data_IF_801888109334
#
_entry.id   IF_801888109334
#
_cell.length_a   1.000
_cell.length_b   1.000
_cell.length_c   1.000
_cell.angle_alpha   90.00
_cell.angle_beta   90.00
_cell.angle_gamma   90.00
#
_symmetry.space_group_name_H-M   'P 1'
#
loop_
_entity.id
_entity.type
_entity.pdbx_description
1 polymer ?
#
# COMPACT_ATOMS: atom_id res chain seq x y z
N UNK A 1 36.71 -20.08 11.56
CA UNK A 1 36.61 -20.51 10.59
C UNK A 1 35.57 -21.08 9.79
N UNK A 2 34.73 -20.03 9.80
CA UNK A 2 33.78 -20.48 9.22
C UNK A 2 33.40 -20.49 7.76
N UNK A 3 33.42 -21.07 7.02
CA UNK A 3 33.38 -21.14 5.40
C UNK A 3 31.88 -20.29 5.02
N UNK A 4 32.21 -19.31 4.57
CA UNK A 4 31.48 -17.95 3.80
C UNK A 4 32.06 -18.75 2.33
N UNK A 5 31.01 -19.76 1.98
CA UNK A 5 31.23 -20.05 0.90
C UNK A 5 30.18 -18.96 -0.43
N UNK A 6 31.31 -18.46 -1.01
CA UNK A 6 30.68 -17.67 -2.05
C UNK A 6 30.52 -18.09 -3.52
N UNK A 7 29.29 -18.15 -2.72
CA UNK A 7 28.08 -18.68 -4.12
C UNK A 7 27.87 -17.63 -4.80
N UNK A 8 27.80 -17.38 -6.16
CA UNK A 8 28.14 -16.55 -6.94
C UNK A 8 26.89 -15.49 -7.12
N UNK A 9 26.93 -14.40 -7.56
CA UNK A 9 26.30 -13.56 -7.89
C UNK A 9 24.91 -13.71 -8.90
N UNK A 10 25.19 -15.32 -9.54
CA UNK A 10 23.95 -15.32 -9.76
C UNK A 10 22.99 -16.91 -9.78
N UNK A 11 23.04 -17.20 -8.21
CA UNK A 11 21.76 -17.41 -8.00
C UNK A 11 20.88 -16.69 -7.73
N UNK A 12 19.75 -16.34 -8.25
CA UNK A 12 18.58 -15.65 -7.91
C UNK A 12 17.87 -15.92 -6.25
N UNK A 13 18.38 -17.24 -6.09
CA UNK A 13 18.05 -17.35 -4.68
C UNK A 13 18.84 -16.67 -3.35
N UNK A 14 19.46 -16.43 -3.50
CA UNK A 14 20.86 -16.06 -2.67
C UNK A 14 20.23 -14.46 -1.91
N UNK A 15 19.09 -13.86 -2.82
CA UNK A 15 18.58 -12.49 -2.42
C UNK A 15 17.90 -12.87 -1.00
N UNK A 16 17.20 -14.39 -0.75
CA UNK A 16 16.13 -14.32 0.00
C UNK A 16 16.97 -15.26 1.38
N UNK A 17 18.48 -15.22 0.91
CA UNK A 17 19.10 -16.77 1.84
C UNK A 17 18.57 -16.48 3.18
N UNK A 18 19.26 -14.84 3.59
CA UNK A 18 18.98 -14.58 4.92
C UNK A 18 17.48 -14.47 5.79
N UNK A 19 16.50 -14.22 4.20
CA UNK A 19 15.12 -13.85 5.19
C UNK A 19 14.57 -15.15 6.01
N UNK A 20 14.58 -14.81 7.09
CA UNK A 20 14.24 -15.57 8.43
C UNK A 20 12.46 -16.20 7.95
N UNK A 21 11.25 -15.59 7.06
CA UNK A 21 10.23 -15.41 7.25
C UNK A 21 10.15 -16.70 6.05
N UNK A 22 9.56 -17.62 6.10
CA UNK A 22 9.65 -19.14 5.06
C UNK A 22 8.41 -18.51 4.45
N UNK A 23 7.50 -17.40 4.46
CA UNK A 23 6.55 -17.16 3.67
C UNK A 23 7.41 -16.22 2.57
N UNK A 24 8.00 -15.21 2.90
CA UNK A 24 8.45 -13.98 2.19
C UNK A 24 9.28 -15.28 1.12
N UNK A 25 10.17 -16.11 1.58
CA UNK A 25 11.16 -16.73 0.59
C UNK A 25 10.30 -17.38 -0.57
N UNK A 26 8.94 -17.90 -0.16
CA UNK A 26 7.97 -18.68 -1.16
C UNK A 26 7.56 -17.18 -1.99
N UNK A 27 7.12 -16.09 -1.26
CA UNK A 27 6.27 -15.03 -2.54
C UNK A 27 8.45 -14.74 -3.77
N UNK A 28 9.23 -15.25 -3.12
CA UNK A 28 10.25 -14.45 -3.90
C UNK A 28 10.08 -15.33 -5.10
N UNK A 29 10.57 -16.98 -4.49
CA UNK A 29 10.35 -18.30 -5.69
C UNK A 29 8.98 -18.23 -6.58
N UNK A 30 7.94 -17.87 -5.94
CA UNK A 30 6.77 -17.96 -7.15
C UNK A 30 6.89 -16.72 -7.79
N UNK A 31 7.28 -15.11 -7.33
CA UNK A 31 7.42 -14.23 -8.07
C UNK A 31 8.31 -14.87 -9.89
N UNK A 32 10.08 -15.22 -9.07
CA UNK A 32 10.68 -15.59 -9.94
C UNK A 32 10.37 -16.28 -11.15
N UNK A 33 9.44 -17.57 -10.86
CA UNK A 33 8.61 -18.81 -11.17
C UNK A 33 7.49 -18.29 -12.26
N UNK A 34 6.91 -16.97 -12.00
CA UNK A 34 5.85 -16.19 -12.56
C UNK A 34 4.67 -16.77 -12.02
N UNK A 35 4.30 -18.04 -11.25
CA UNK A 35 3.12 -18.58 -10.37
C UNK A 35 2.41 -17.73 -9.67
N UNK A 36 3.32 -16.55 -9.23
CA UNK A 36 2.97 -15.48 -8.80
C UNK A 36 1.54 -14.94 -9.16
N UNK A 37 1.73 -14.37 -10.08
CA UNK A 37 1.10 -13.77 -11.40
C UNK A 37 -0.25 -14.74 -11.77
N UNK A 38 0.13 -16.07 -12.16
CA UNK A 38 -0.70 -17.04 -12.31
C UNK A 38 -2.29 -17.06 -11.18
N UNK A 39 -1.58 -17.39 -10.29
CA UNK A 39 -2.44 -17.18 -8.85
C UNK A 39 -3.34 -16.09 -8.37
N UNK A 40 -2.79 -15.29 -9.00
CA UNK A 40 -3.86 -13.93 -8.48
C UNK A 40 -4.90 -13.57 -9.61
N UNK A 41 -4.58 -13.88 -10.63
CA UNK A 41 -5.53 -13.70 -12.00
C UNK A 41 -6.95 -14.65 -11.65
N UNK A 42 -6.76 -15.81 -11.62
CA UNK A 42 -7.52 -16.87 -10.77
C UNK A 42 -8.91 -16.30 -9.92
N UNK A 43 -8.01 -15.48 -8.69
CA UNK A 43 -9.07 -15.04 -7.71
C UNK A 43 -9.60 -13.12 -7.96
N UNK A 44 -8.90 -12.44 -8.70
CA UNK A 44 -9.12 -11.08 -9.38
C UNK A 44 -10.49 -11.23 -9.34
N UNK A 45 -11.25 -11.82 -10.45
CA UNK A 45 -11.93 -12.19 -11.33
C UNK A 45 -13.28 -12.84 -10.69
N UNK A 46 -13.02 -13.76 -9.36
CA UNK A 46 -14.02 -13.56 -8.56
C UNK A 46 -14.80 -12.59 -7.39
N UNK A 47 -13.99 -11.89 -6.98
CA UNK A 47 -13.91 -11.39 -6.22
C UNK A 47 -13.98 -9.46 -6.73
N UNK A 48 -14.55 -9.31 -7.80
CA UNK A 48 -15.03 -8.09 -8.53
C UNK A 48 -16.48 -7.96 -8.12
N UNK A 49 -17.08 -7.14 -7.56
CA UNK A 49 -18.75 -6.82 -7.74
C UNK A 49 -18.60 -5.35 -7.80
N UNK A 50 -19.15 -5.76 -9.88
CA UNK A 50 -19.58 -4.31 -10.76
C UNK A 50 -20.61 -3.46 -10.40
N UNK A 51 -21.98 -4.34 -9.27
CA UNK A 51 -22.92 -3.45 -9.18
C UNK A 51 -22.44 -2.27 -8.09
N UNK A 52 -21.81 -2.41 -6.72
CA UNK A 52 -21.50 -1.75 -6.49
C UNK A 52 -20.79 0.09 -7.25
N UNK A 53 -20.23 -0.07 -8.00
CA UNK A 53 -19.40 0.89 -8.76
C UNK A 53 -20.52 1.19 -10.38
N UNK A 54 -21.29 0.41 -10.63
CA UNK A 54 -22.10 0.67 -11.65
C UNK A 54 -23.60 1.34 -11.23
N UNK A 55 -24.13 0.85 -10.19
CA UNK A 55 -25.43 0.87 -9.82
C UNK A 55 -25.76 2.77 -9.48
N UNK A 56 -26.59 3.24 -10.63
CA UNK A 56 -26.25 5.08 -10.05
C UNK A 56 -27.45 4.81 -8.95
N UNK A 57 -26.94 5.45 -8.33
CA UNK A 57 -27.66 6.17 -7.59
C UNK A 57 -28.75 7.56 -7.26
N UNK A 58 -28.03 7.88 -8.74
CA UNK A 58 -28.95 9.35 -8.68
C UNK A 58 -30.25 9.48 -9.04
N UNK A 59 -30.95 10.40 -7.69
CA UNK A 59 -32.44 10.43 -7.91
C UNK A 59 -32.50 11.60 -8.32
N UNK A 60 -33.44 11.93 -9.32
CA UNK A 60 -33.88 13.03 -10.06
C UNK A 60 -34.23 14.37 -9.34
N UNK A 61 -34.57 14.06 -8.23
CA UNK A 61 -34.29 14.88 -6.59
C UNK A 61 -32.95 15.08 -6.28
N UNK A 62 -32.11 15.79 -6.86
CA UNK A 62 -30.59 16.45 -6.39
C UNK A 62 -30.88 16.65 -4.84
N UNK A 63 -30.09 16.47 -4.28
CA UNK A 63 -30.12 17.56 -2.87
C UNK A 63 -30.07 18.76 -3.17
N UNK A 64 -30.59 19.68 -3.60
CA UNK A 64 -30.95 21.07 -3.54
C UNK A 64 -31.74 21.88 -2.03
N UNK A 65 -31.46 21.06 -0.99
CA UNK A 65 -31.66 21.45 0.64
C UNK A 65 -30.63 20.47 1.22
N UNK A 66 -30.74 21.22 2.80
CA UNK A 66 -30.01 20.72 3.53
C UNK A 66 -30.57 19.42 4.32
N UNK A 67 -32.13 19.52 4.23
CA UNK A 67 -33.01 18.60 5.08
C UNK A 67 -32.84 17.29 3.58
N UNK A 68 -33.05 17.45 2.62
CA UNK A 68 -32.51 16.29 1.76
C UNK A 68 -31.49 15.68 2.20
N UNK A 69 -30.57 16.09 1.40
CA UNK A 69 -29.48 15.86 1.55
C UNK A 69 -29.00 15.47 2.81
N UNK A 70 -29.60 15.55 4.10
CA UNK A 70 -29.53 14.66 5.25
C UNK A 70 -30.13 13.37 5.47
N UNK A 71 -31.34 13.74 4.72
CA UNK A 71 -32.05 12.38 4.30
C UNK A 71 -31.82 11.38 3.96
N UNK A 72 -31.18 12.13 2.60
CA UNK A 72 -30.64 10.93 1.91
C UNK A 72 -29.21 9.77 2.50
N UNK A 73 -28.76 10.58 3.34
CA UNK A 73 -27.20 10.13 3.66
C UNK A 73 -27.81 9.25 4.91
N UNK A 74 -28.98 9.39 5.66
CA UNK A 74 -29.33 8.40 6.70
C UNK A 74 -30.04 7.71 6.23
N UNK A 75 -30.61 7.67 5.00
CA UNK A 75 -31.31 6.31 3.85
C UNK A 75 -30.52 5.46 3.61
N UNK A 76 -29.23 5.67 3.46
CA UNK A 76 -28.04 4.59 2.79
C UNK A 76 -27.36 3.94 3.73
N UNK A 77 -27.57 4.05 5.01
CA UNK A 77 -27.00 3.07 6.14
C UNK A 77 -25.43 3.47 6.19
N UNK A 78 -25.37 4.04 5.49
CA UNK A 78 -23.15 4.21 5.83
C UNK A 78 -22.47 3.57 6.77
N UNK A 79 -23.28 3.68 8.07
CA UNK A 79 -22.93 3.10 9.72
C UNK A 79 -23.54 1.99 10.10
N UNK A 80 -23.87 1.46 8.70
CA UNK A 80 -24.29 0.07 8.84
C UNK A 80 -23.56 -0.95 8.48
N UNK A 81 -23.14 -2.42 8.58
CA UNK A 81 -22.89 -3.46 8.01
C UNK A 81 -23.58 -3.45 6.52
N UNK A 82 -22.50 -3.61 5.26
CA UNK A 82 -21.33 -3.94 5.43
C UNK A 82 -20.80 -2.31 5.21
N UNK A 83 -21.05 -1.40 5.46
CA UNK A 83 -20.18 -0.15 4.94
C UNK A 83 -19.45 0.30 6.46
N UNK A 84 -19.93 0.04 7.70
CA UNK A 84 -19.15 0.43 8.87
C UNK A 84 -17.48 -0.12 8.75
N UNK A 85 -17.35 -1.55 7.92
CA UNK A 85 -15.82 -2.37 8.26
C UNK A 85 -15.10 -0.90 7.68
N UNK A 86 -13.64 -1.42 8.28
CA UNK A 86 -12.60 -0.12 8.56
C UNK A 86 -11.93 -0.46 7.10
N UNK A 87 -12.30 -1.49 6.40
CA UNK A 87 -11.94 -1.90 5.05
C UNK A 87 -12.52 -2.17 4.19
N UNK A 88 -13.57 -1.13 4.25
CA UNK A 88 -14.94 -1.67 3.70
C UNK A 88 -14.56 -0.66 1.82
N UNK A 89 -15.16 -1.75 0.71
CA UNK A 89 -15.01 -1.08 -0.57
C UNK A 89 -13.42 -2.25 -1.08
N UNK A 90 -12.59 -1.35 -0.50
CA UNK A 90 -11.08 -1.77 -1.67
C UNK A 90 -9.78 -1.80 -0.49
N UNK A 91 -9.02 -2.92 -0.62
CA UNK A 91 -7.80 -3.11 -0.15
C UNK A 91 -7.04 -1.63 -0.79
N UNK A 92 -7.49 -1.24 -1.88
CA UNK A 92 -6.46 0.08 -2.20
C UNK A 92 -6.74 1.46 -1.46
N UNK A 93 -7.45 1.59 -0.44
CA UNK A 93 -7.50 2.21 0.80
C UNK A 93 -6.15 1.74 2.19
N UNK A 94 -5.80 1.15 1.93
CA UNK A 94 -5.01 0.49 2.76
C UNK A 94 -3.44 0.38 2.35
N UNK A 95 -2.77 1.40 0.94
CA UNK A 95 -1.85 0.73 0.10
C UNK A 95 -0.71 1.92 1.62
N UNK A 96 -1.16 2.41 2.29
CA UNK A 96 -0.61 3.42 3.44
C UNK A 96 -0.85 3.58 4.28
N UNK A 97 -0.64 3.77 5.95
CA UNK A 97 -1.46 4.17 7.28
C UNK A 97 -1.20 5.61 6.57
N UNK A 98 -2.34 6.39 7.71
CA UNK A 98 -2.36 7.81 7.32
C UNK A 98 -3.45 8.19 8.51
N UNK A 99 -3.11 8.82 9.46
CA UNK A 99 -4.12 9.43 10.78
C UNK A 99 -5.10 10.33 10.06
N UNK A 100 -6.70 10.42 10.62
CA UNK A 100 -7.56 10.71 9.94
C UNK A 100 -7.94 10.75 8.91
N UNK A 101 -7.87 9.45 8.35
CA UNK A 101 -8.68 9.00 7.01
C UNK A 101 -9.89 9.27 7.03
N UNK A 102 -10.60 9.84 5.62
CA UNK A 102 -12.53 9.74 5.38
C UNK A 102 -12.16 8.33 5.52
N UNK A 103 -13.33 7.92 6.10
CA UNK A 103 -14.12 6.48 6.22
C UNK A 103 -14.07 6.20 4.48
N UNK A 104 -13.35 4.80 3.73
CA UNK A 104 -14.08 4.60 2.26
C UNK A 104 -15.70 4.62 2.26
N UNK A 105 -16.44 3.79 2.99
CA UNK A 105 -18.30 4.22 2.87
C UNK A 105 -18.71 5.37 2.79
N UNK A 106 -18.43 6.26 3.70
CA UNK A 106 -18.68 7.46 3.65
C UNK A 106 -18.33 8.37 2.43
N UNK A 107 -17.19 8.42 2.06
CA UNK A 107 -16.98 8.77 0.60
C UNK A 107 -17.44 8.43 -0.66
N UNK A 108 -17.57 7.09 -0.74
CA UNK A 108 -18.10 6.63 -1.33
C UNK A 108 -19.98 6.80 -1.56
N UNK A 109 -20.64 6.73 -0.45
CA UNK A 109 -21.91 7.70 -0.39
C UNK A 109 -22.25 9.11 -0.66
N UNK A 110 -21.22 10.15 0.08
CA UNK A 110 -21.09 11.18 -0.24
C UNK A 110 -21.21 11.39 -1.99
N UNK A 111 -20.04 10.88 -2.94
CA UNK A 111 -19.75 10.88 -4.20
C UNK A 111 -20.72 10.66 -4.64
N UNK A 112 -21.66 9.36 -4.70
CA UNK A 112 -22.95 9.07 -5.14
C UNK A 112 -24.12 9.72 -5.04
N UNK A 113 -24.51 10.54 -4.10
CA UNK A 113 -25.34 11.50 -3.69
C UNK A 113 -25.17 12.66 -4.34
N UNK A 114 -23.95 13.71 -4.43
CA UNK A 114 -24.19 14.79 -4.73
C UNK A 114 -23.14 15.16 -6.10
N UNK A 115 -23.11 13.72 -6.59
CA UNK A 115 -22.17 14.16 -8.28
C UNK A 115 -22.88 12.44 -8.97
N UNK A 116 -22.85 13.14 -10.46
CA UNK A 116 -23.59 12.56 -11.66
C UNK A 116 -21.80 12.07 -12.06
N UNK A 117 -22.29 10.63 -13.27
CA UNK A 117 -20.93 10.05 -13.55
C UNK A 117 -20.63 11.63 -14.51
N UNK A 118 -19.03 11.33 -14.74
CA UNK A 118 -18.14 13.00 -15.41
C UNK A 118 -17.91 13.89 -14.72
N UNK A 119 -18.78 14.00 -13.60
CA UNK A 119 -18.67 15.24 -12.89
C UNK A 119 -17.67 15.11 -12.15
N UNK A 120 -16.67 16.46 -11.77
CA UNK A 120 -15.01 16.74 -11.40
C UNK A 120 -15.68 17.08 -9.68
N UNK A 121 -15.21 16.21 -8.55
CA UNK A 121 -15.09 16.70 -7.20
C UNK A 121 -13.74 16.60 -6.84
N UNK A 122 -13.68 18.17 -6.00
CA UNK A 122 -12.64 18.72 -5.55
C UNK A 122 -12.43 18.19 -4.04
N UNK A 123 -11.46 17.92 -3.35
CA UNK A 123 -11.11 17.46 -1.96
C UNK A 123 -9.87 18.02 -1.85
N UNK A 124 -9.92 19.77 -0.90
CA UNK A 124 -8.78 20.15 -0.82
C UNK A 124 -7.88 19.69 0.07
N UNK A 125 -8.29 18.78 0.94
CA UNK A 125 -7.55 18.21 2.10
C UNK A 125 -7.14 17.06 1.55
N UNK A 126 -6.85 16.10 0.97
CA UNK A 126 -7.26 14.72 -0.07
C UNK A 126 -6.64 13.64 1.33
N UNK A 127 -5.54 13.89 1.50
CA UNK A 127 -4.97 13.49 2.98
C UNK A 127 -4.03 11.86 1.78
N UNK A 128 -4.20 10.85 2.05
CA UNK A 128 -3.86 9.80 1.17
C UNK A 128 -4.59 9.58 -0.15
N UNK A 129 -5.61 10.36 -0.42
CA UNK A 129 -6.37 10.19 -1.74
C UNK A 129 -7.68 9.46 -1.70
N UNK A 130 -8.57 9.34 -0.51
CA UNK A 130 -9.96 8.43 -0.19
C UNK A 130 -11.02 8.99 -1.11
N UNK A 131 -11.27 10.21 -1.34
CA UNK A 131 -12.14 10.55 -2.34
C UNK A 131 -11.61 10.89 -3.44
N UNK A 132 -10.81 11.06 -3.99
CA UNK A 132 -9.79 10.96 -5.16
C UNK A 132 -10.00 9.50 -5.96
N UNK A 133 -9.84 7.93 -5.09
CA UNK A 133 -9.90 6.69 -4.79
C UNK A 133 -11.67 6.79 -5.34
N UNK A 134 -12.38 7.03 -4.70
CA UNK A 134 -13.33 6.37 -4.72
C UNK A 134 -14.41 7.64 -5.95
N UNK A 135 -13.99 8.61 -6.08
CA UNK A 135 -14.10 9.12 -7.62
C UNK A 135 -14.00 8.72 -8.72
N UNK A 136 -12.66 8.11 -8.84
CA UNK A 136 -12.00 7.21 -10.26
C UNK A 136 -12.80 6.09 -10.01
N UNK A 137 -13.55 5.31 -9.12
CA UNK A 137 -14.36 3.78 -8.66
C UNK A 137 -15.34 4.12 -9.38
N UNK A 138 -16.35 5.27 -8.97
CA UNK A 138 -17.42 5.71 -9.77
C UNK A 138 -17.15 6.28 -11.02
N UNK A 139 -16.30 6.69 -11.46
CA UNK A 139 -16.03 6.85 -13.25
C UNK A 139 -16.86 8.56 -12.79
N UNK A 140 -16.20 9.29 -11.86
CA UNK A 140 -15.86 11.10 -12.13
C UNK A 140 -14.50 11.28 -12.30
N UNK A 141 -14.39 12.25 -12.29
CA UNK A 141 -12.69 13.13 -12.11
C UNK A 141 -12.78 13.72 -10.73
N UNK A 142 -11.46 13.11 -10.39
CA UNK A 142 -11.06 14.14 -8.98
C UNK A 142 -9.90 15.20 -9.23
N UNK A 143 -10.11 16.24 -8.41
CA UNK A 143 -9.16 17.47 -8.48
C UNK A 143 -8.62 16.73 -6.69
N UNK A 144 -7.41 16.72 -6.33
CA UNK A 144 -6.85 16.74 -4.70
C UNK A 144 -5.78 17.19 -4.30
N UNK A 145 -5.74 17.98 -3.43
CA UNK A 145 -5.08 18.72 -3.05
C UNK A 145 -4.45 18.53 -1.23
N UNK A 146 -3.17 18.38 -1.08
CA UNK A 146 -2.74 17.85 -0.06
C UNK A 146 -1.01 18.22 -0.05
N UNK A 147 -0.78 19.23 1.12
CA UNK A 147 0.53 19.66 1.44
C UNK A 147 1.52 18.67 1.60
N UNK A 148 1.12 17.59 2.17
CA UNK A 148 1.88 16.19 2.82
C UNK A 148 2.29 15.42 1.36
N UNK A 149 3.90 15.84 1.14
CA UNK A 149 4.38 14.92 -0.39
C UNK A 149 3.90 13.48 0.03
N UNK A 150 3.76 12.98 1.58
CA UNK A 150 3.72 11.26 1.95
C UNK A 150 2.28 11.30 1.52
N UNK A 151 1.24 11.84 1.61
CA UNK A 151 -0.12 11.58 1.20
C UNK A 151 -0.47 12.05 -0.27
N UNK A 152 0.20 12.80 -0.49
CA UNK A 152 0.22 13.01 -2.08
C UNK A 152 0.99 11.80 -2.67
N UNK A 153 1.97 11.45 -2.78
CA UNK A 153 2.79 9.75 -3.17
C UNK A 153 1.93 9.00 -3.28
N UNK A 154 1.02 8.64 -1.85
CA UNK A 154 0.19 7.41 -1.71
C UNK A 154 -1.11 7.84 -2.77
N UNK A 155 -1.50 8.84 -2.85
CA UNK A 155 -3.22 9.24 -3.29
C UNK A 155 -2.63 8.94 -4.81
N UNK A 156 -1.49 9.66 -5.21
CA UNK A 156 -0.89 9.34 -6.76
C UNK A 156 -0.72 7.54 -7.15
N UNK A 157 -0.10 7.39 -6.41
CA UNK A 157 -0.40 5.89 -6.20
C UNK A 157 -1.46 4.89 -6.36
N UNK A 158 -2.72 5.18 -6.30
CA UNK A 158 -4.01 4.75 -5.73
C UNK A 158 -4.40 4.99 -7.43
N UNK A 159 -4.54 6.22 -7.91
CA UNK A 159 -5.16 7.05 -8.93
C UNK A 159 -4.42 6.65 -9.86
N UNK A 160 -2.75 5.85 -10.32
CA UNK A 160 -2.25 6.21 -11.90
C UNK A 160 -2.07 4.70 -11.48
N UNK A 161 -2.60 3.88 -11.16
CA UNK A 161 -2.76 2.13 -10.80
C UNK A 161 -2.90 1.50 -12.10
N UNK A 162 -1.44 0.81 -12.44
CA UNK A 162 -1.27 0.06 -13.59
C UNK A 162 -1.61 -1.64 -13.46
N UNK A 163 -1.72 -2.72 -13.95
CA UNK A 163 -2.30 -3.69 -14.15
C UNK A 163 -1.69 -4.50 -13.12
N UNK A 164 -1.92 -5.61 -12.09
CA UNK A 164 -0.96 -5.81 -11.42
C UNK A 164 -0.02 -6.94 -11.61
N UNK A 165 0.16 -7.45 -12.99
CA UNK A 165 1.19 -8.03 -13.85
C UNK A 165 1.99 -7.28 -14.16
N UNK A 166 1.99 -5.92 -14.20
CA UNK A 166 2.95 -4.81 -14.28
C UNK A 166 4.63 -4.80 -13.62
N UNK A 167 3.51 -4.74 -12.10
CA UNK A 167 4.48 -4.42 -10.94
C UNK A 167 4.83 -5.55 -10.36
N UNK A 168 4.23 -6.94 -10.70
CA UNK A 168 5.10 -8.12 -10.28
C UNK A 168 6.42 -8.40 -11.45
N UNK A 169 6.27 -7.86 -12.55
CA UNK A 169 6.73 -8.26 -13.59
C UNK A 169 7.95 -6.94 -13.37
N UNK A 170 7.89 -5.96 -13.08
CA UNK A 170 8.91 -4.72 -12.45
C UNK A 170 9.84 -5.41 -11.47
N UNK A 171 9.04 -5.61 -10.11
CA UNK A 171 9.51 -6.81 -8.92
C UNK A 171 10.81 -7.21 -8.95
N UNK A 172 10.50 -8.05 -10.02
CA UNK A 172 10.91 -9.72 -10.92
C UNK A 172 12.26 -9.08 -11.45
N UNK A 173 12.42 -7.80 -12.24
CA UNK A 173 13.29 -7.55 -13.22
C UNK A 173 14.49 -7.07 -12.64
N UNK A 174 13.89 -6.27 -11.48
CA UNK A 174 14.80 -5.23 -10.30
C UNK A 174 15.15 -5.86 -9.19
N UNK A 175 14.97 -7.77 -9.11
CA UNK A 175 14.85 -8.81 -8.42
C UNK A 175 16.83 -8.89 -7.46
N UNK A 176 17.79 -7.92 -8.46
CA UNK A 176 18.49 -8.45 -8.23
C UNK A 176 19.48 -6.79 -7.72
N UNK A 177 19.03 -6.06 -6.25
CA UNK A 177 19.12 -4.65 -5.52
C UNK A 177 20.77 -4.93 -5.50
N UNK A 178 21.35 -3.90 -6.20
CA UNK A 178 22.96 -3.05 -5.93
C UNK A 178 22.75 -2.01 -4.68
N UNK A 179 22.92 -3.00 -3.64
CA UNK A 179 23.12 -1.60 -2.27
C UNK A 179 24.81 -1.38 -1.93
N UNK A 180 25.84 -2.20 -3.45
CA UNK A 180 27.42 -1.77 -2.90
C UNK A 180 28.07 -0.15 -2.90
N UNK A 181 26.90 1.07 -3.72
CA UNK A 181 26.82 2.22 -3.40
C UNK A 181 26.06 3.26 -2.06
N UNK A 182 25.56 2.39 -1.37
CA UNK A 182 24.41 2.92 -0.58
C UNK A 182 24.85 2.93 1.00
N UNK A 183 25.46 4.61 1.63
CA UNK A 183 25.82 4.20 2.98
C UNK A 183 24.77 4.54 3.54
N UNK A 184 24.72 4.23 4.99
CA UNK A 184 23.84 4.49 5.69
C UNK A 184 24.49 5.28 6.96
N UNK A 185 25.52 6.05 6.68
CA UNK A 185 26.11 6.68 7.78
C UNK A 185 25.33 8.06 8.13
N UNK A 186 25.19 8.38 7.02
CA UNK A 186 23.94 9.98 6.63
C UNK A 186 23.06 10.01 7.31
N UNK A 187 21.95 8.46 7.49
CA UNK A 187 20.94 8.44 7.94
C UNK A 187 20.99 8.35 9.59
N UNK A 188 20.13 9.16 10.20
CA UNK A 188 19.90 9.62 11.91
C UNK A 188 19.54 7.90 12.15
N UNK A 189 21.17 8.52 13.59
CA UNK A 189 21.02 7.01 14.09
C UNK A 189 19.86 6.52 14.71
N UNK A 190 18.65 7.12 15.29
CA UNK A 190 17.36 6.84 15.75
C UNK A 190 16.20 5.62 14.42
N UNK A 191 16.72 6.22 13.40
CA UNK A 191 16.10 5.47 12.09
C UNK A 191 16.88 4.26 11.99
N UNK A 192 18.55 3.95 11.91
CA UNK A 192 19.07 3.06 11.90
C UNK A 192 19.12 1.58 12.65
N UNK A 193 18.40 2.56 14.09
CA UNK A 193 17.69 1.78 15.02
C UNK A 193 16.81 0.77 14.66
N UNK A 194 15.56 1.64 14.22
CA UNK A 194 14.48 0.85 13.82
C UNK A 194 15.15 -0.87 12.20
N UNK A 195 15.84 -0.51 11.40
CA UNK A 195 16.21 -1.27 10.18
C UNK A 195 17.26 -2.37 10.72
N UNK A 196 17.42 -3.57 10.30
CA UNK A 196 18.63 -4.66 9.56
C UNK A 196 19.51 -3.83 8.37
N UNK A 197 21.10 -3.54 8.45
CA UNK A 197 21.60 -2.57 7.64
C UNK A 197 21.37 -2.89 6.27
N UNK A 198 21.31 -4.54 5.97
CA UNK A 198 21.04 -4.53 4.60
C UNK A 198 19.77 -4.34 4.10
N UNK A 199 19.21 -4.51 5.00
CA UNK A 199 17.36 -3.95 4.77
C UNK A 199 17.08 -2.29 4.53
N UNK A 200 17.83 -1.95 5.30
CA UNK A 200 17.70 -0.20 5.21
C UNK A 200 18.37 0.67 3.93
N UNK A 201 19.73 -0.24 3.41
CA UNK A 201 20.43 -0.28 2.03
C UNK A 201 19.30 -0.73 0.98
N UNK A 202 18.64 -1.53 1.07
CA UNK A 202 17.76 -2.28 -0.13
C UNK A 202 16.16 -0.53 -0.29
N UNK A 203 15.99 -0.71 0.88
CA UNK A 203 15.19 0.54 1.28
C UNK A 203 15.45 1.78 0.60
N UNK A 204 16.47 2.31 0.53
CA UNK A 204 16.80 3.33 0.64
C UNK A 204 17.28 3.62 -1.10
N UNK A 205 17.29 2.36 -1.51
CA UNK A 205 17.56 2.21 -3.32
C UNK A 205 16.58 2.38 -3.90
N UNK A 206 15.71 1.28 -3.52
CA UNK A 206 13.91 1.15 -3.86
C UNK A 206 13.40 2.79 -3.86
N UNK A 207 13.77 3.01 -2.51
CA UNK A 207 12.95 4.45 -2.59
C UNK A 207 13.25 5.73 -3.60
N UNK A 208 14.92 6.00 -4.25
CA UNK A 208 15.20 6.47 -4.87
C UNK A 208 14.82 5.82 -6.23
N UNK A 209 15.21 4.50 -6.84
CA UNK A 209 14.70 4.38 -8.18
C UNK A 209 13.08 4.59 -8.29
N UNK A 210 12.15 4.47 -7.51
CA UNK A 210 10.54 4.21 -7.54
C UNK A 210 10.24 5.43 -8.16
N UNK A 211 10.90 6.87 -7.18
CA UNK A 211 10.87 7.58 -7.54
C UNK A 211 11.25 8.59 -8.57
N UNK A 212 12.74 8.07 -8.83
CA UNK A 212 12.91 8.81 -10.04
C UNK A 212 12.21 7.76 -11.28
N UNK A 213 11.51 6.71 -11.68
CA UNK A 213 10.65 6.44 -12.53
C UNK A 213 9.47 6.32 -12.32
N UNK A 214 9.43 7.42 -11.28
CA UNK A 214 7.72 7.83 -10.88
C UNK A 214 6.51 6.41 -10.76
N UNK A 215 7.08 5.23 -10.09
CA UNK A 215 6.55 4.28 -9.72
C UNK A 215 5.81 4.10 -8.55
N UNK A 216 4.66 5.45 -8.07
CA UNK A 216 4.13 5.78 -7.08
C UNK A 216 3.34 4.96 -6.69
N UNK A 217 2.33 3.76 -7.34
CA UNK A 217 2.29 2.63 -6.22
C UNK A 217 3.05 1.80 -5.48
N UNK A 218 3.99 1.41 -6.36
CA UNK A 218 5.02 0.63 -5.52
C UNK A 218 5.99 1.59 -4.69
N UNK A 219 6.28 2.79 -4.61
CA UNK A 219 6.13 3.73 -3.85
C UNK A 219 5.78 3.72 -2.43
N UNK A 220 4.06 3.63 -2.74
CA UNK A 220 3.50 3.98 -1.72
C UNK A 220 3.45 2.53 -1.13
N UNK A 221 3.28 1.07 -2.03
CA UNK A 221 3.48 -0.12 -1.06
C UNK A 221 4.65 -0.03 0.22
N UNK A 222 5.43 0.58 -0.34
CA UNK A 222 7.08 0.52 0.38
C UNK A 222 6.78 0.89 1.50
N UNK A 223 6.22 2.18 1.35
CA UNK A 223 6.17 3.14 2.35
C UNK A 223 5.04 2.69 3.88
N UNK A 224 3.87 1.69 3.16
CA UNK A 224 3.38 1.28 3.60
C UNK A 224 3.63 -0.27 4.09
N UNK A 225 4.71 -0.48 4.50
CA UNK A 225 5.09 -1.13 5.01
C UNK A 225 6.49 -1.14 5.45
N UNK A 226 6.94 -0.02 5.05
CA UNK A 226 8.50 0.22 6.36
C UNK A 226 8.32 -0.09 7.84
N UNK A 227 6.92 0.30 8.60
CA UNK A 227 6.87 0.02 9.86
C UNK A 227 5.59 -0.50 10.35
N UNK A 228 5.90 -1.39 11.30
CA UNK A 228 4.40 -1.88 11.88
C UNK A 228 4.71 -3.29 12.88
N UNK A 229 3.42 -4.03 13.09
CA UNK A 229 3.38 -4.84 14.44
C UNK A 229 3.37 -6.47 13.46
N UNK A 230 4.02 -6.69 12.39
CA UNK A 230 3.78 -7.73 11.75
C UNK A 230 4.91 -8.21 10.93
N UNK A 231 5.24 -9.16 11.14
CA UNK A 231 6.24 -9.75 9.97
C UNK A 231 6.56 -9.13 8.19
N UNK A 232 5.25 -8.82 7.75
CA UNK A 232 5.43 -8.22 6.59
C UNK A 232 6.24 -6.75 6.77
N UNK A 233 6.15 -6.12 7.95
CA UNK A 233 7.12 -4.55 8.02
C UNK A 233 8.46 -5.18 7.73
N UNK A 234 9.09 -4.15 7.44
CA UNK A 234 10.60 -4.06 7.21
C UNK A 234 11.38 -3.50 8.75
N UNK A 235 10.89 -2.52 9.75
CA UNK A 235 11.24 -2.81 10.88
C UNK A 235 11.18 -3.27 11.53
N UNK A 236 11.71 -3.26 13.10
CA UNK A 236 11.38 -3.79 14.15
C UNK A 236 9.95 -3.37 14.01
N UNK A 237 9.01 -4.62 15.67
CA UNK A 237 8.08 -4.76 15.78
C UNK A 237 7.96 -3.29 16.65
N UNK A 238 6.60 -2.38 15.32
CA UNK A 238 6.48 -1.00 16.37
C UNK A 238 4.91 -0.57 15.59
N UNK A 239 4.10 1.12 16.17
CA UNK A 239 2.99 0.97 15.90
C UNK A 239 2.73 1.25 14.55
N UNK A 240 1.77 0.80 13.54
CA UNK A 240 1.89 0.83 12.52
C UNK A 240 1.79 2.67 11.65
N UNK A 241 1.05 3.43 12.84
CA UNK A 241 1.10 5.04 12.24
C UNK A 241 1.80 6.24 13.02
N UNK A 242 2.07 5.28 14.27
CA UNK A 242 3.51 6.32 15.23
C UNK A 242 4.31 5.16 15.72
N UNK A 243 5.37 5.47 15.01
CA UNK A 243 6.47 3.97 15.13
C UNK A 243 6.99 4.82 16.74
N UNK A 244 6.77 3.59 17.96
CA UNK A 244 8.00 3.83 19.02
C UNK A 244 9.25 3.74 19.03
N UNK A 245 10.29 3.83 19.34
CA UNK A 245 11.44 3.84 19.60
C UNK A 245 11.77 2.40 19.97
N UNK A 246 12.98 1.42 19.05
CA UNK A 246 12.60 0.24 19.74
C UNK A 246 13.54 0.51 21.34
N UNK A 247 13.49 -0.11 22.05
CA UNK A 247 13.61 -0.57 23.30
C UNK A 247 15.62 -1.23 23.29
N UNK A 248 16.27 -0.03 23.82
CA UNK A 248 17.76 -0.47 24.15
C UNK A 248 17.87 -1.87 24.40
N UNK A 249 19.12 -2.48 24.60
CA UNK A 249 19.05 -3.98 25.04
C UNK A 249 18.80 -3.97 26.80
N UNK A 250 19.51 -2.87 27.33
CA UNK A 250 19.55 -2.63 28.79
C UNK A 250 17.97 -2.26 29.76
N UNK A 251 16.78 -2.29 28.28
CA UNK A 251 16.04 -1.53 29.10
C UNK A 251 15.19 -3.02 29.74
N UNK A 252 14.48 -2.79 30.86
CA UNK A 252 14.01 -4.54 31.56
C UNK A 252 13.00 -5.15 30.63
N UNK A 253 12.49 -4.35 29.98
CA UNK A 253 11.06 -4.90 28.73
C UNK A 253 11.76 -5.19 27.68
N UNK A 254 12.84 -5.39 27.15
CA UNK A 254 13.65 -5.84 26.14
C UNK A 254 13.24 -6.90 25.70
N UNK A 255 12.51 -7.11 24.00
CA UNK A 255 12.55 -8.43 23.51
C UNK A 255 13.21 -8.58 22.27
N UNK A 256 14.40 -9.50 22.50
CA UNK A 256 15.13 -9.55 21.00
C UNK A 256 14.36 -10.04 19.89
N UNK A 257 13.27 -10.58 20.02
CA UNK A 257 11.99 -10.59 18.67
C UNK A 257 11.73 -9.95 18.61
N UNK A 258 11.36 -8.56 18.92
CA UNK A 258 10.70 -7.78 18.50
C UNK A 258 11.78 -6.05 18.33
N UNK A 259 12.31 -6.05 19.65
CA UNK A 259 13.58 -4.66 19.60
C UNK A 259 14.89 -4.80 18.62
N UNK A 260 15.16 -6.14 18.23
CA UNK A 260 16.85 -6.30 17.45
C UNK A 260 15.96 -6.31 16.18
N UNK A 261 16.47 -5.64 15.58
CA UNK A 261 16.62 -5.29 13.89
C UNK A 261 16.88 -6.69 13.46
N UNK A 262 16.33 -7.30 12.23
CA UNK A 262 16.61 -8.59 11.67
C UNK A 262 16.17 -8.54 10.29
N UNK A 263 17.06 -9.07 9.25
CA UNK A 263 17.53 -9.04 7.93
C UNK A 263 15.94 -9.65 7.44
N UNK A 264 14.90 -8.25 6.58
CA UNK A 264 13.45 -8.58 6.14
C UNK A 264 14.30 -8.48 4.66
N UNK A 265 13.70 -9.38 3.15
CA UNK A 265 14.21 -9.02 2.68
C UNK A 265 12.94 -7.82 1.71
N UNK A 266 13.51 -6.72 0.99
CA UNK A 266 12.11 -5.84 0.83
C UNK A 266 11.29 -6.04 -0.50
N UNK A 267 11.87 -6.50 -1.53
CA UNK A 267 11.00 -6.62 -2.24
C UNK A 267 9.77 -7.92 -2.63
N UNK A 268 10.15 -9.54 -1.99
CA UNK A 268 9.31 -10.70 -1.55
C UNK A 268 8.07 -9.41 -0.64
N UNK A 269 8.20 -8.94 0.39
CA UNK A 269 7.28 -8.04 0.66
C UNK A 269 6.36 -7.09 0.29
N UNK A 270 7.02 -6.16 -0.42
CA UNK A 270 6.64 -5.13 -1.80
C UNK A 270 5.39 -6.36 -2.57
N UNK A 271 6.16 -7.43 -3.23
CA UNK A 271 5.08 -8.14 -4.09
C UNK A 271 3.71 -8.50 -2.98
N UNK A 272 4.57 -9.33 -1.93
CA UNK A 272 2.76 -9.73 -1.23
C UNK A 272 1.79 -8.49 -0.61
N UNK A 273 2.90 -6.86 -0.54
CA UNK A 273 1.56 -5.72 -0.48
C UNK A 273 0.93 -5.33 -1.93
N UNK A 274 1.67 -5.07 -2.71
CA UNK A 274 0.82 -5.29 -4.08
C UNK A 274 -0.21 -6.46 -4.29
N UNK A 275 0.34 -7.61 -4.28
CA UNK A 275 -1.20 -8.30 -4.40
C UNK A 275 -2.04 -8.57 -3.58
N UNK A 276 -2.02 -7.92 -2.11
CA UNK A 276 -2.42 -7.52 -1.05
C UNK A 276 -3.64 -6.33 -1.47
N UNK A 277 -3.01 -5.24 -2.51
CA UNK A 277 -3.66 -4.43 -2.34
C UNK A 277 -4.88 -4.78 -3.53
N UNK A 278 -4.77 -5.83 -4.58
CA UNK A 278 -5.67 -5.69 -5.64
C UNK A 278 -6.34 -6.94 -5.11
N UNK A 279 -6.04 -7.59 -3.83
CA UNK A 279 -7.42 -8.67 -3.65
C UNK A 279 -8.52 -8.24 -3.55
N UNK A 280 -8.89 -6.64 -3.73
CA UNK A 280 -10.83 -7.18 -3.95
C UNK A 280 -10.35 -6.44 -5.28
N UNK A 281 -11.62 -7.05 -6.24
CA UNK A 281 -11.58 -6.98 -7.79
C UNK A 281 -12.11 -5.02 -7.82
N UNK A 282 -11.32 -4.43 -8.69
CA UNK A 282 -12.08 -2.75 -8.95
C UNK A 282 -11.84 -2.75 -10.38
N UNK A 283 -12.53 -1.20 -10.90
CA UNK A 283 -12.47 -1.07 -12.29
C UNK A 283 -11.32 -0.74 -12.63
N UNK A 284 -10.17 -1.73 -13.78
CA UNK A 284 -9.25 -1.37 -14.39
C UNK A 284 -9.00 -0.16 -14.73
N UNK A 285 -9.93 0.44 -15.80
CA UNK A 285 -10.15 1.86 -15.98
C UNK A 285 -10.00 2.42 -15.08
N UNK A 286 -8.67 3.42 -15.22
CA UNK A 286 -8.81 4.69 -14.54
C UNK A 286 -9.17 6.42 -15.75
N UNK A 287 -10.37 6.85 -14.82
CA UNK A 287 -11.07 8.11 -15.27
C UNK A 287 -9.86 9.44 -15.16
N UNK A 288 -9.35 9.26 -14.49
CA UNK A 288 -8.46 10.30 -13.36
C UNK A 288 -7.18 10.87 -14.71
#
# INVERSE_FOLDING_TARGET
MTLFKYMGKDDPNSFVENELYPRYQKVWRDLLTGRLKQSFQLEFKKKFDSKLYEAEFFSEKYPNTLENAIKLLKSVGWRNEPYDKQHWGNWLHSLSPYQGRLTPSLAHWLIKIFSKKGDTVLDPFMGVGTVPLETDFLHRRSIGIDLNIYAWVVAKGKVERKPIDYYLDYLKNIGNIDTTGIEINDVAQWIQDYFYGETLKEILWLNNKLYEEKEWFLLGCLMGILHGNRPGYLSVYTGCIIPMKPRPTTHPKYRPDKDKPEYRAVIPRMAAKAMRMYATGFPTTTNA
#
